data_IF_597504875055
#
_entry.id   IF_597504875055
#
_cell.length_a   1.000
_cell.length_b   1.000
_cell.length_c   1.000
_cell.angle_alpha   90.00
_cell.angle_beta   90.00
_cell.angle_gamma   90.00
#
_symmetry.space_group_name_H-M   'P 1'
#
loop_
_entity.id
_entity.type
_entity.pdbx_description
1 polymer ?
#
# COMPACT_ATOMS: atom_id res chain seq x y z
N UNK A 1 11.94 -4.65 24.71
CA UNK A 1 12.41 -3.92 23.38
C UNK A 1 13.48 -2.87 24.42
N UNK A 2 14.58 -2.91 23.31
CA UNK A 2 15.87 -1.60 23.74
C UNK A 2 15.97 -0.64 22.95
N UNK A 3 15.32 -0.32 21.71
CA UNK A 3 15.29 0.64 20.89
C UNK A 3 14.33 0.59 19.68
N UNK A 4 14.04 1.05 19.40
CA UNK A 4 13.31 1.30 17.59
C UNK A 4 14.25 1.45 16.89
N UNK A 5 15.04 0.97 16.02
CA UNK A 5 15.83 1.29 14.50
C UNK A 5 14.91 1.39 13.24
N UNK A 6 15.32 2.50 12.29
CA UNK A 6 14.68 1.84 11.16
C UNK A 6 15.66 1.95 9.92
N UNK A 7 15.84 1.38 9.04
CA UNK A 7 16.79 0.67 8.12
C UNK A 7 16.53 1.66 6.84
N UNK A 8 15.53 1.79 6.50
CA UNK A 8 15.02 2.56 5.40
C UNK A 8 14.26 3.73 5.17
N UNK A 9 13.70 4.22 6.70
CA UNK A 9 13.03 5.73 7.02
C UNK A 9 14.19 6.59 7.29
N UNK A 10 13.65 8.33 7.38
CA UNK A 10 14.35 9.21 7.54
C UNK A 10 15.20 9.57 9.00
N UNK A 11 14.22 8.81 9.90
CA UNK A 11 14.47 8.60 11.38
C UNK A 11 13.65 7.40 12.16
N UNK A 12 14.72 7.04 13.15
CA UNK A 12 13.93 5.95 13.90
C UNK A 12 12.49 6.15 14.59
N UNK A 13 11.61 6.98 14.70
CA UNK A 13 10.42 7.76 14.72
C UNK A 13 9.63 8.40 13.64
N UNK A 14 10.64 8.37 12.23
CA UNK A 14 9.44 8.76 10.99
C UNK A 14 8.85 7.72 10.66
N UNK A 15 7.62 8.12 9.74
CA UNK A 15 6.88 7.11 9.11
C UNK A 15 7.28 7.10 7.43
N UNK A 16 8.20 5.95 7.68
CA UNK A 16 8.46 5.36 6.58
C UNK A 16 7.03 4.72 5.60
N UNK A 17 7.28 5.35 4.15
CA UNK A 17 5.61 4.95 3.47
C UNK A 17 5.45 3.37 3.22
N UNK A 18 6.33 2.82 2.80
CA UNK A 18 6.32 1.28 2.41
C UNK A 18 6.53 0.47 3.17
N UNK A 19 7.12 1.01 4.52
CA UNK A 19 7.01 0.08 5.66
C UNK A 19 5.67 -0.23 6.38
N UNK A 20 4.95 1.41 6.48
CA UNK A 20 3.53 1.21 6.51
C UNK A 20 2.80 0.54 6.03
N UNK A 21 2.78 0.54 4.49
CA UNK A 21 2.20 -0.08 3.25
C UNK A 21 2.81 -1.67 3.72
N UNK A 22 4.13 -1.96 4.02
CA UNK A 22 3.91 -3.40 4.50
C UNK A 22 2.74 -4.12 5.44
N UNK A 23 2.82 -3.04 6.90
CA UNK A 23 1.96 -3.59 7.73
C UNK A 23 0.37 -3.30 7.31
N UNK A 24 0.21 -2.83 6.61
CA UNK A 24 -1.25 -2.78 6.41
C UNK A 24 -1.89 -4.16 5.53
N UNK A 25 -0.71 -4.24 4.55
CA UNK A 25 -0.90 -5.66 3.55
C UNK A 25 -0.74 -6.74 4.39
N UNK A 26 0.51 -6.89 4.89
CA UNK A 26 0.61 -8.15 6.50
C UNK A 26 -0.09 -8.52 7.40
N UNK A 27 -1.09 -7.33 7.80
CA UNK A 27 -1.91 -7.52 8.78
C UNK A 27 -2.86 -7.94 8.31
N UNK A 28 -3.72 -7.20 6.87
CA UNK A 28 -4.93 -7.83 6.38
C UNK A 28 -4.59 -9.66 5.83
N UNK A 29 -3.50 -9.90 5.23
CA UNK A 29 -3.46 -11.25 4.91
C UNK A 29 -3.16 -12.14 6.29
N UNK A 30 -2.42 -11.83 7.22
CA UNK A 30 -2.61 -12.60 8.60
C UNK A 30 -3.49 -12.96 8.91
N UNK A 31 -4.95 -11.68 8.94
CA UNK A 31 -6.18 -11.79 9.18
C UNK A 31 -6.95 -12.54 8.45
N UNK A 32 -6.74 -13.00 6.98
CA UNK A 32 -7.37 -13.25 6.22
C UNK A 32 -7.35 -15.41 6.00
N UNK A 33 -5.42 -15.62 6.86
CA UNK A 33 -5.38 -16.81 7.17
C UNK A 33 -5.71 -17.08 8.80
N UNK A 34 -5.63 -16.47 9.24
CA UNK A 34 -5.90 -16.90 10.76
C UNK A 34 -7.26 -16.72 11.60
N UNK A 35 -7.92 -15.89 10.98
CA UNK A 35 -9.18 -15.13 11.65
C UNK A 35 -9.22 -14.15 12.90
N UNK A 36 -8.04 -14.11 12.91
CA UNK A 36 -7.62 -13.36 14.61
C UNK A 36 -8.18 -11.95 14.28
N UNK A 37 -9.16 -11.17 14.85
CA UNK A 37 -9.83 -9.91 15.09
C UNK A 37 -8.56 -8.31 15.28
N UNK A 38 -7.41 -9.10 16.13
CA UNK A 38 -6.47 -8.56 16.51
C UNK A 38 -5.66 -7.82 15.48
N UNK A 39 -5.53 -8.89 13.88
CA UNK A 39 -4.92 -8.51 12.62
C UNK A 39 -5.93 -7.50 11.97
N UNK A 40 -6.91 -7.49 11.86
CA UNK A 40 -7.60 -6.90 11.32
C UNK A 40 -7.82 -5.23 12.29
N UNK A 41 -8.15 -5.36 13.32
CA UNK A 41 -7.84 -4.10 13.92
C UNK A 41 -6.53 -3.18 13.64
N UNK A 42 -5.41 -3.86 13.87
CA UNK A 42 -3.80 -3.39 13.43
C UNK A 42 -3.55 -3.08 12.17
N UNK A 43 -4.66 -3.76 10.91
CA UNK A 43 -4.56 -3.37 9.79
C UNK A 43 -5.48 -1.98 9.79
N UNK A 44 -6.48 -1.65 10.17
CA UNK A 44 -7.47 -0.80 10.20
C UNK A 44 -6.77 0.53 10.66
N UNK A 45 -5.87 0.28 11.70
CA UNK A 45 -5.40 1.52 12.41
C UNK A 45 -4.11 1.69 11.36
N UNK A 46 -3.66 0.88 10.99
CA UNK A 46 -2.56 1.56 10.33
C UNK A 46 -2.98 2.05 9.07
N UNK A 47 -3.78 1.69 8.19
CA UNK A 47 -4.69 2.26 7.29
C UNK A 47 -5.34 3.73 7.52
N UNK A 48 -5.64 4.14 8.71
CA UNK A 48 -6.18 5.17 9.17
C UNK A 48 -4.73 6.04 9.15
N UNK A 49 -3.97 5.81 10.02
CA UNK A 49 -2.74 6.57 10.01
C UNK A 49 -2.13 6.99 8.57
N UNK A 50 -1.75 5.99 7.80
CA UNK A 50 -1.72 6.31 6.52
C UNK A 50 -2.38 7.02 5.66
N UNK A 51 -3.66 6.98 5.67
CA UNK A 51 -4.54 7.42 4.47
C UNK A 51 -4.51 9.08 4.98
N UNK A 52 -4.81 9.27 6.46
CA UNK A 52 -4.67 10.57 7.04
C UNK A 52 -3.58 11.59 6.47
N UNK A 53 -2.37 10.82 6.16
CA UNK A 53 -0.90 11.88 6.11
C UNK A 53 -0.86 12.01 4.44
N UNK A 54 -1.42 11.24 3.77
CA UNK A 54 -1.66 11.13 2.29
C UNK A 54 -1.29 12.47 1.63
N UNK A 55 -0.60 12.86 0.72
CA UNK A 55 -1.27 14.27 -0.28
C UNK A 55 -1.78 13.86 -0.68
N UNK A 56 -2.85 14.87 -1.45
CA UNK A 56 -4.13 15.14 -2.40
C UNK A 56 -4.20 14.06 -3.70
N UNK A 57 -3.19 13.63 -4.06
CA UNK A 57 -2.72 12.84 -5.58
C UNK A 57 -3.00 11.36 -4.93
N UNK A 58 -2.70 11.17 -3.06
CA UNK A 58 -2.55 9.58 -2.89
C UNK A 58 -1.11 9.40 -3.15
N UNK A 59 -0.42 9.53 -3.69
CA UNK A 59 0.60 9.02 -3.58
C UNK A 59 1.79 9.50 -2.74
N UNK A 60 2.19 8.80 -1.97
CA UNK A 60 2.96 9.14 -0.80
C UNK A 60 4.54 9.66 -0.92
N UNK A 61 5.13 10.54 -0.68
CA UNK A 61 6.70 10.69 -0.39
C UNK A 61 6.99 9.72 0.36
N UNK A 62 8.30 9.28 0.01
CA UNK A 62 9.37 7.97 0.62
C UNK A 62 9.15 7.95 1.85
N UNK A 63 8.91 9.10 2.70
CA UNK A 63 8.59 9.20 3.99
C UNK A 63 7.39 10.22 4.77
N UNK A 64 6.78 9.72 5.30
CA UNK A 64 6.07 11.08 5.19
C UNK A 64 6.70 12.23 6.48
N UNK A 65 7.57 12.24 7.27
CA UNK A 65 8.52 13.27 8.01
C UNK A 65 9.57 13.48 7.13
N UNK A 66 9.56 12.97 6.11
CA UNK A 66 10.90 13.74 5.17
C UNK A 66 10.92 15.38 5.11
N UNK A 67 12.26 16.04 5.08
CA UNK A 67 12.13 17.11 5.83
C UNK A 67 11.84 18.16 4.44
N UNK A 68 12.24 17.89 3.62
CA UNK A 68 11.56 18.80 2.33
C UNK A 68 10.53 18.68 1.73
N UNK A 69 9.71 17.87 2.33
CA UNK A 69 8.64 18.21 1.39
C UNK A 69 7.93 19.13 1.23
N UNK A 70 7.54 19.90 -0.16
CA UNK A 70 6.77 18.83 -1.45
C UNK A 70 7.98 18.81 -1.97
N UNK A 71 9.37 18.67 -1.74
CA UNK A 71 10.49 18.60 -2.92
C UNK A 71 11.01 17.54 -2.43
N UNK A 72 10.29 16.35 -1.97
CA UNK A 72 10.79 15.01 -1.35
C UNK A 72 10.64 13.88 -3.03
N UNK A 73 11.62 12.62 -2.81
CA UNK A 73 10.94 11.71 -3.84
C UNK A 73 9.62 11.08 -3.25
N UNK A 74 8.69 10.47 -4.64
CA UNK A 74 7.56 9.63 -4.57
C UNK A 74 7.87 8.13 -4.23
N UNK A 75 6.91 8.05 -3.70
CA UNK A 75 7.57 5.72 -3.69
C UNK A 75 6.09 5.51 -4.04
N UNK A 76 6.30 5.35 -5.44
CA UNK A 76 4.75 4.53 -6.06
C UNK A 76 4.86 3.15 -6.10
N UNK A 77 5.55 2.68 -5.41
CA UNK A 77 5.83 1.05 -4.92
C UNK A 77 4.90 1.43 -3.94
N UNK A 78 4.78 2.39 -3.10
CA UNK A 78 4.12 2.08 -1.42
C UNK A 78 3.03 2.50 -1.53
N UNK A 79 2.43 3.21 -2.74
CA UNK A 79 1.05 3.25 -3.37
C UNK A 79 0.01 2.63 -4.13
N UNK A 80 1.24 1.36 -4.71
CA UNK A 80 0.56 0.43 -5.30
C UNK A 80 0.36 -0.57 -4.34
N UNK A 81 1.12 -1.02 -3.35
CA UNK A 81 1.14 -2.33 -2.09
C UNK A 81 0.26 -1.64 -1.64
N UNK A 82 0.07 -0.71 -1.36
CA UNK A 82 -1.39 0.06 -0.24
C UNK A 82 -2.58 -0.13 -1.04
N UNK A 83 -2.69 0.02 -2.30
CA UNK A 83 -3.71 0.11 -2.75
C UNK A 83 -4.49 -1.34 -2.97
N UNK A 84 -3.44 -2.04 -2.81
CA UNK A 84 -3.69 -3.91 -3.10
C UNK A 84 -3.84 -4.22 -1.54
N UNK A 85 -3.47 -3.67 -0.35
CA UNK A 85 -3.82 -4.31 0.85
C UNK A 85 -5.49 -3.21 0.49
N UNK A 86 -5.27 -2.44 0.82
CA UNK A 86 -6.72 -1.65 1.16
C UNK A 86 -8.24 -1.99 0.01
N UNK A 87 -8.17 -2.74 -1.12
CA UNK A 87 -8.76 -3.17 -1.83
C UNK A 87 -9.65 -4.88 -1.22
N UNK A 88 -8.22 -5.28 -0.56
CA UNK A 88 -8.88 -7.07 0.12
C UNK A 88 -8.91 -6.28 1.36
N UNK A 89 -8.36 -5.52 2.06
CA UNK A 89 -8.68 -4.87 3.72
C UNK A 89 -10.15 -4.29 3.46
N UNK A 90 -10.36 -3.78 2.23
CA UNK A 90 -12.39 -3.57 1.83
C UNK A 90 -13.12 -4.44 2.22
N UNK A 91 -12.97 -5.67 1.87
CA UNK A 91 -13.76 -6.98 1.92
C UNK A 91 -13.83 -7.62 3.71
N UNK A 92 -13.20 -7.25 4.02
CA UNK A 92 -13.09 -7.96 5.36
C UNK A 92 -13.42 -6.96 6.74
N UNK A 93 -13.75 -5.43 6.30
CA UNK A 93 -14.12 -4.68 7.07
C UNK A 93 -15.76 -4.42 7.12
N UNK A 94 -16.41 -4.53 7.98
CA UNK A 94 -17.41 -4.22 9.09
C UNK A 94 -17.85 -3.43 8.49
N UNK A 95 -18.04 -2.19 8.87
CA UNK A 95 -18.34 -1.00 8.82
C UNK A 95 -18.08 -0.33 7.01
N UNK A 96 -19.54 -0.52 6.78
CA UNK A 96 -19.73 -0.47 5.16
C UNK A 96 -19.29 1.28 4.28
N UNK A 97 -19.30 2.04 5.13
CA UNK A 97 -18.36 3.30 5.29
C UNK A 97 -17.44 3.43 4.82
N UNK A 98 -16.59 2.95 6.14
CA UNK A 98 -15.26 2.56 6.36
C UNK A 98 -14.49 1.47 5.02
N UNK A 99 -15.09 0.49 4.48
CA UNK A 99 -15.03 -0.68 3.48
C UNK A 99 -15.21 0.46 2.26
N UNK A 100 -16.08 0.88 2.21
CA UNK A 100 -16.55 2.01 0.73
C UNK A 100 -14.83 3.07 0.59
N UNK A 101 -14.52 3.74 1.61
CA UNK A 101 -14.04 4.46 1.97
C UNK A 101 -12.30 3.30 1.18
N UNK A 102 -12.06 2.39 1.95
CA UNK A 102 -10.87 1.95 1.29
C UNK A 102 -10.94 1.51 -0.18
N UNK A 103 -12.19 0.92 -0.35
CA UNK A 103 -12.38 0.77 -2.11
C UNK A 103 -12.03 1.87 -2.74
N UNK A 104 -12.90 3.07 -2.52
CA UNK A 104 -12.56 4.53 -3.28
C UNK A 104 -11.16 4.75 -3.25
N UNK A 105 -10.25 4.80 -1.81
CA UNK A 105 -8.92 5.56 -2.11
C UNK A 105 -8.04 4.87 -3.00
N UNK A 106 -8.54 3.07 -2.80
CA UNK A 106 -7.53 2.65 -3.87
C UNK A 106 -7.77 2.08 -5.12
N UNK A 107 -8.85 2.75 -5.54
CA UNK A 107 -9.00 3.31 -6.94
C UNK A 107 -8.85 4.17 -7.32
N UNK A 108 -8.41 5.89 -6.48
CA UNK A 108 -8.08 6.83 -6.96
C UNK A 108 -6.33 6.76 -7.06
N UNK A 109 -5.85 5.82 -6.00
CA UNK A 109 -4.64 5.95 -6.06
C UNK A 109 -3.91 4.75 -7.43
N UNK A 110 -4.68 3.97 -8.00
CA UNK A 110 -4.41 3.26 -9.32
C UNK A 110 -4.73 4.00 -10.28
N UNK A 111 -6.14 5.24 -10.42
CA UNK A 111 -5.66 5.96 -11.50
C UNK A 111 -4.94 6.70 -11.70
N UNK A 112 -4.27 7.09 -10.57
CA UNK A 112 -3.41 8.15 -10.40
C UNK A 112 -1.79 7.67 -10.84
N UNK A 113 -1.58 6.43 -10.02
CA UNK A 113 -0.95 4.96 -11.20
C UNK A 113 -0.68 5.48 -12.55
N UNK A 114 -1.79 4.76 -13.05
CA UNK A 114 -1.96 4.71 -13.78
C UNK A 114 -2.02 5.70 -15.24
N UNK A 115 -2.20 6.74 -14.99
CA UNK A 115 -2.45 8.68 -15.54
C UNK A 115 -1.07 8.91 -15.67
N UNK A 116 -0.02 9.23 -13.76
CA UNK A 116 1.03 10.18 -13.84
C UNK A 116 2.19 9.03 -13.50
N UNK A 117 2.54 7.90 -13.26
CA UNK A 117 3.41 7.12 -13.52
C UNK A 117 3.63 5.84 -13.95
N UNK A 118 3.12 5.54 -15.35
CA UNK A 118 3.09 4.54 -16.43
C UNK A 118 4.51 4.68 -16.82
N UNK A 119 5.28 3.85 -17.11
CA UNK A 119 6.73 4.27 -18.07
C UNK A 119 6.02 4.45 -19.28
N UNK A 120 5.06 4.31 -20.20
CA UNK A 120 4.77 4.49 -21.02
C UNK A 120 5.75 4.01 -22.31
N UNK A 121 6.66 2.96 -22.11
CA UNK A 121 7.65 2.77 -22.93
C UNK A 121 9.58 3.61 -22.98
N UNK A 122 9.43 3.95 -21.42
CA UNK A 122 10.29 4.69 -21.65
C UNK A 122 11.67 3.79 -21.24
N UNK A 123 10.84 2.60 -20.34
CA UNK A 123 11.57 1.20 -19.69
C UNK A 123 10.59 -0.56 -20.13
N UNK A 124 11.14 -1.38 -19.66
CA UNK A 124 10.56 -2.17 -19.55
C UNK A 124 9.90 -2.43 -18.15
N UNK A 125 9.47 -1.84 -17.41
CA UNK A 125 8.62 -1.35 -16.07
C UNK A 125 7.03 -1.03 -16.00
N UNK A 126 6.74 -1.12 -15.67
CA UNK A 126 5.31 -0.53 -15.67
C UNK A 126 5.01 0.99 -14.48
N UNK A 127 6.08 1.05 -13.78
CA UNK A 127 5.94 1.70 -12.96
C UNK A 127 7.08 2.67 -13.06
N UNK A 128 7.24 4.03 -12.56
CA UNK A 128 8.25 4.98 -12.69
C UNK A 128 8.16 5.37 -11.15
N UNK A 129 8.75 5.96 -10.63
CA UNK A 129 9.04 7.14 -9.52
C UNK A 129 8.73 6.74 -7.86
N UNK A 130 9.59 5.21 -7.59
CA UNK A 130 9.31 4.46 -6.61
C UNK A 130 10.87 4.84 -5.92
N UNK A 131 10.91 4.89 -4.50
CA UNK A 131 12.45 5.17 -3.75
C UNK A 131 11.98 3.52 -2.94
N UNK A 132 13.79 2.95 -3.84
CA UNK A 132 13.99 2.26 -2.82
C UNK A 132 14.71 1.93 -1.49
N UNK A 133 15.79 2.77 -1.60
CA UNK A 133 15.94 3.01 -0.08
C UNK A 133 17.19 4.05 -0.35
N UNK A 134 16.48 5.76 0.38
CA UNK A 134 16.58 6.75 -0.12
C UNK A 134 18.37 7.08 1.30
N UNK A 135 17.80 6.61 2.46
CA UNK A 135 19.29 6.67 3.26
C UNK A 135 20.72 6.23 2.71
N UNK A 136 20.45 5.42 2.09
CA UNK A 136 21.55 4.43 1.50
C UNK A 136 21.83 5.16 0.09
N UNK A 137 21.08 6.19 -0.60
CA UNK A 137 21.61 6.70 -1.68
C UNK A 137 21.15 5.73 -2.94
N UNK A 138 20.20 4.87 -2.93
CA UNK A 138 19.94 3.83 -3.66
C UNK A 138 18.21 3.87 -4.35
N UNK A 139 18.39 3.15 -5.54
CA UNK A 139 17.09 3.49 -5.85
C UNK A 139 15.90 4.35 -5.50
N UNK A 140 16.76 6.10 -5.94
CA UNK A 140 15.98 6.91 -5.75
C UNK A 140 15.31 7.25 -7.01
N UNK A 141 14.08 7.40 -7.30
CA UNK A 141 13.32 8.06 -8.47
C UNK A 141 13.69 7.10 -9.62
N UNK A 142 13.41 5.74 -8.92
CA UNK A 142 13.77 4.44 -9.96
C UNK A 142 12.31 3.79 -10.20
N UNK A 143 12.56 2.97 -11.43
CA UNK A 143 11.36 1.69 -11.45
C UNK A 143 11.93 0.32 -10.59
N UNK A 144 10.77 -0.24 -9.74
CA UNK A 144 11.73 -1.45 -8.88
C UNK A 144 10.27 -2.39 -9.44
N UNK A 145 11.01 -3.21 -9.52
CA UNK A 145 10.13 -4.87 -9.82
C UNK A 145 8.67 -5.14 -9.06
N UNK A 146 9.15 -5.03 -7.33
CA UNK A 146 7.72 -4.86 -6.63
C UNK A 146 7.01 -4.11 -6.39
N UNK A 147 6.93 -2.53 -7.23
CA UNK A 147 5.93 -1.80 -7.32
C UNK A 147 5.23 -2.35 -8.77
N UNK A 148 5.64 -2.84 -9.90
CA UNK A 148 5.25 -3.34 -10.86
C UNK A 148 4.15 -4.68 -10.07
N UNK A 149 4.76 -5.51 -9.73
CA UNK A 149 3.95 -6.67 -8.94
C UNK A 149 2.57 -6.58 -8.19
N UNK A 150 2.76 -5.25 -7.04
CA UNK A 150 1.76 -4.93 -6.32
C UNK A 150 0.89 -4.24 -7.30
N UNK A 151 1.34 -3.28 -8.20
CA UNK A 151 0.24 -2.61 -8.96
C UNK A 151 -0.67 -3.47 -9.98
N UNK A 152 0.37 -4.74 -10.65
CA UNK A 152 -0.97 -5.64 -11.47
C UNK A 152 -1.71 -6.17 -10.54
N UNK A 153 -1.15 -6.80 -9.40
CA UNK A 153 -2.54 -7.39 -8.10
C UNK A 153 -3.19 -6.61 -7.84
N UNK A 154 -3.15 -5.44 -7.60
CA UNK A 154 -3.96 -4.18 -7.07
C UNK A 154 -5.17 -4.03 -8.84
N UNK A 155 -4.32 -4.19 -9.60
CA UNK A 155 -5.29 -4.35 -11.20
C UNK A 155 -6.54 -5.29 -11.04
N UNK A 156 -5.59 -6.46 -10.43
CA UNK A 156 -7.01 -8.01 -10.76
C UNK A 156 -7.52 -7.75 -9.43
N UNK A 157 -7.40 -7.56 -8.48
CA UNK A 157 -8.41 -7.04 -7.39
C UNK A 157 -9.43 -6.37 -7.76
N UNK A 158 -9.05 -5.07 -8.33
CA UNK A 158 -10.29 -4.32 -8.62
C UNK A 158 -11.04 -4.22 -9.49
N UNK A 159 -10.50 -5.48 -10.40
CA UNK A 159 -11.03 -6.05 -11.68
C UNK A 159 -11.89 -7.00 -10.98
N UNK A 160 -11.67 -7.87 -10.67
CA UNK A 160 -12.49 -8.94 -9.57
C UNK A 160 -13.45 -8.28 -8.27
N UNK A 161 -13.15 -7.67 -8.02
CA UNK A 161 -14.58 -6.66 -7.16
C UNK A 161 -15.13 -5.87 -7.92
N UNK A 162 -14.61 -5.41 -8.98
CA UNK A 162 -16.33 -4.89 -10.17
C UNK A 162 -16.76 -5.85 -10.63
N UNK A 163 -16.22 -7.48 -10.71
CA UNK A 163 -17.15 -8.44 -11.58
C UNK A 163 -18.07 -9.18 -10.64
N UNK A 164 -18.02 -8.94 -8.84
CA UNK A 164 -18.65 -9.20 -8.25
C UNK A 164 -18.17 -11.15 -7.89
N UNK A 165 -16.78 -10.81 -8.17
CA UNK A 165 -15.85 -12.07 -7.89
C UNK A 165 -15.02 -11.64 -6.35
N UNK A 166 -15.65 -12.82 -5.63
CA UNK A 166 -14.40 -12.63 -3.98
C UNK A 166 -13.09 -12.82 -4.29
N UNK A 167 -12.18 -12.05 -3.99
CA UNK A 167 -10.36 -11.83 -3.81
C UNK A 167 -10.10 -13.39 -3.57
N UNK A 168 -10.78 -13.62 -2.35
CA UNK A 168 -9.98 -15.43 -1.40
C UNK A 168 -11.37 -16.14 -1.75
N UNK A 169 -11.03 -17.79 -1.87
CA UNK A 169 -11.55 -18.52 -2.12
C UNK A 169 -12.40 -18.51 -0.28
N UNK A 170 -13.36 -18.76 -0.56
CA UNK A 170 -14.10 -18.55 0.97
C UNK A 170 -13.49 -19.69 1.59
N UNK A 171 -13.01 -19.25 3.31
CA UNK A 171 -12.44 -19.90 4.00
C UNK A 171 -13.51 -21.24 4.01
N UNK A 172 -13.02 -23.04 3.73
CA UNK A 172 -13.78 -23.46 3.90
C UNK A 172 -13.88 -23.99 5.50
N UNK A 173 -15.04 -23.68 5.93
CA UNK A 173 -15.17 -23.59 6.86
C UNK A 173 -14.80 -25.21 7.42
N UNK A 174 -13.50 -25.30 7.96
CA UNK A 174 -13.27 -26.73 8.56
C UNK A 174 -13.43 -27.11 10.09
N UNK A 175 -15.02 -27.54 9.50
CA UNK A 175 -15.95 -28.46 10.56
C UNK A 175 -14.85 -29.41 11.16
N UNK A 176 -14.53 -29.35 11.98
CA UNK A 176 -13.72 -29.80 13.36
C UNK A 176 -15.33 -30.92 13.25
#
# INVERSE_FOLDING_TARGET
>A
KIKGVTHQGYADDSMWARGQGWAIYGYTMVYRETGEEQYLDLAQKTAKAYLDRLPNDLIPYWDFDAPNIPNEPRDASAAALVASALLELSTFTKDSILAKNYLDKAEKMLVELSNNYQSKDKNSAFLLHSTGHKPNGSEIDYSINYADYYYVEALLRLKKLKAGIPLTASLVTKTK
#
